data_IF_228697868704
#
_entry.id   IF_228697868704
#
_cell.length_a   1.000
_cell.length_b   1.000
_cell.length_c   1.000
_cell.angle_alpha   90.00
_cell.angle_beta   90.00
_cell.angle_gamma   90.00
#
_symmetry.space_group_name_H-M   'P 1'
#
loop_
_entity.id
_entity.type
_entity.pdbx_description
1 polymer ?
#
# COMPACT_ATOMS: atom_id res chain seq x y z
N UNK A 1 -6.87 5.34 7.73
CA UNK A 1 -5.80 5.55 7.14
C UNK A 1 -4.91 7.16 7.54
N UNK A 2 -4.02 6.73 8.41
CA UNK A 2 -3.24 7.71 9.35
C UNK A 2 -2.01 8.49 8.37
N UNK A 3 -0.97 7.47 7.63
CA UNK A 3 -0.17 7.54 6.97
C UNK A 3 -0.82 8.88 5.56
N UNK A 4 -1.79 8.94 5.04
CA UNK A 4 -2.37 10.03 4.20
C UNK A 4 -2.74 11.19 4.84
N UNK A 5 -3.70 11.08 5.97
CA UNK A 5 -3.65 12.06 6.57
C UNK A 5 -2.53 13.26 7.53
N UNK A 6 -1.34 12.63 7.39
CA UNK A 6 -0.31 13.44 7.93
C UNK A 6 0.78 14.03 6.43
N UNK A 7 0.90 13.39 5.35
CA UNK A 7 1.29 14.22 4.06
C UNK A 7 -0.02 15.09 3.53
N UNK A 8 -1.37 14.95 3.64
CA UNK A 8 -2.41 16.10 3.38
C UNK A 8 -1.74 17.09 4.44
N UNK A 9 -1.64 16.57 5.58
CA UNK A 9 -1.60 17.86 6.72
C UNK A 9 -0.01 18.52 6.84
N UNK A 10 0.73 18.33 5.81
CA UNK A 10 2.34 18.69 6.31
C UNK A 10 2.49 20.31 5.70
N UNK A 11 1.75 20.83 5.16
CA UNK A 11 1.94 22.06 4.51
C UNK A 11 0.58 22.63 4.66
N UNK A 12 0.21 24.32 4.87
CA UNK A 12 -0.86 24.98 4.85
C UNK A 12 -2.01 24.61 3.79
N UNK A 13 -1.48 24.07 2.47
CA UNK A 13 -2.35 23.86 1.29
C UNK A 13 -1.68 22.61 0.60
N UNK A 14 -2.23 21.33 0.59
CA UNK A 14 -1.71 20.27 -0.44
C UNK A 14 -2.48 19.72 -1.23
N UNK A 15 -2.52 19.48 -2.50
CA UNK A 15 -3.09 18.52 -3.42
C UNK A 15 -2.23 16.79 -3.28
N UNK A 16 -2.75 16.04 -2.70
CA UNK A 16 -2.29 14.53 -2.53
C UNK A 16 -2.80 13.80 -3.87
N UNK A 17 -1.68 13.61 -4.62
CA UNK A 17 -2.09 12.27 -5.40
C UNK A 17 -1.18 11.13 -4.90
N UNK A 18 -2.05 10.38 -4.67
CA UNK A 18 -1.83 8.84 -4.01
C UNK A 18 -1.49 8.13 -5.40
N UNK A 19 -0.11 7.33 -5.47
CA UNK A 19 0.15 6.41 -6.43
C UNK A 19 -0.26 5.15 -5.78
N UNK A 20 -0.80 3.79 -6.43
CA UNK A 20 -0.73 2.60 -6.42
C UNK A 20 -0.71 1.75 -7.64
N UNK A 21 -0.28 1.40 -7.32
CA UNK A 21 0.97 -0.07 -7.68
C UNK A 21 -0.28 -1.32 -8.09
N UNK A 22 -0.13 -1.63 -9.52
CA UNK A 22 -0.77 -2.48 -9.82
C UNK A 22 -0.93 -4.01 -9.62
N UNK A 23 -1.49 -4.69 -9.20
CA UNK A 23 -1.64 -6.25 -8.96
C UNK A 23 -0.59 -7.38 -9.04
N UNK A 24 -0.27 -7.17 -10.59
CA UNK A 24 0.62 -7.72 -11.41
C UNK A 24 1.73 -6.86 -10.98
N UNK A 25 2.20 -6.16 -11.21
CA UNK A 25 3.59 -5.05 -10.16
C UNK A 25 4.20 -5.74 -8.75
N UNK A 26 2.74 -5.76 -8.09
CA UNK A 26 2.69 -6.21 -6.68
C UNK A 26 2.93 -7.50 -6.65
N UNK A 27 2.48 -8.58 -7.40
CA UNK A 27 3.19 -10.06 -7.50
C UNK A 27 4.36 -10.19 -8.21
N UNK A 28 5.16 -8.71 -8.78
CA UNK A 28 6.28 -9.15 -9.68
C UNK A 28 7.73 -9.00 -8.44
N UNK A 29 7.18 -7.86 -7.46
CA UNK A 29 8.28 -7.12 -6.56
C UNK A 29 7.94 -7.66 -5.53
N UNK A 30 6.52 -8.32 -4.74
CA UNK A 30 6.24 -8.00 -3.71
C UNK A 30 5.32 -9.86 -3.43
N UNK A 31 4.15 -9.92 -2.97
CA UNK A 31 3.35 -10.57 -2.09
C UNK A 31 2.10 -10.00 -3.63
N UNK A 32 1.62 -11.35 -4.10
CA UNK A 32 -0.33 -11.05 -4.37
C UNK A 32 -0.90 -10.03 -3.02
N UNK A 33 -1.62 -9.12 -3.48
CA UNK A 33 -2.67 -8.12 -3.11
C UNK A 33 -3.63 -9.20 -2.71
N UNK A 34 -4.73 -9.06 -1.14
CA UNK A 34 -5.92 -9.63 -0.79
C UNK A 34 -6.61 -9.00 -1.71
N UNK A 35 -6.64 -7.61 -2.21
CA UNK A 35 -7.71 -6.63 -2.81
C UNK A 35 -6.49 -6.27 -4.33
N UNK A 36 -7.66 -6.47 -5.50
CA UNK A 36 -7.30 -6.28 -7.02
C UNK A 36 -7.19 -5.41 -7.01
N UNK A 37 -6.54 -4.47 -8.42
CA UNK A 37 -6.20 -2.94 -8.28
C UNK A 37 -7.45 -2.19 -8.31
N UNK A 38 -8.75 -2.67 -8.96
CA UNK A 38 -9.81 -1.94 -9.22
C UNK A 38 -10.20 -1.51 -7.65
N UNK A 39 -10.30 -2.69 -6.77
CA UNK A 39 -10.56 -2.59 -5.29
C UNK A 39 -10.04 -1.36 -4.58
N UNK A 40 -8.58 -1.45 -4.84
CA UNK A 40 -8.13 -0.89 -3.91
C UNK A 40 -7.87 0.74 -4.88
N UNK A 41 -8.13 0.98 -6.06
CA UNK A 41 -7.99 2.40 -6.55
C UNK A 41 -9.55 3.04 -6.00
N UNK A 42 -10.79 2.15 -6.10
CA UNK A 42 -11.66 2.68 -5.27
C UNK A 42 -11.38 2.74 -3.95
N UNK A 43 -11.21 2.12 -3.07
CA UNK A 43 -10.79 2.45 -1.29
C UNK A 43 -10.09 4.12 -1.31
N UNK A 44 -9.46 3.94 -2.40
CA UNK A 44 -8.57 5.07 -1.98
C UNK A 44 -9.47 6.78 -2.72
N UNK A 45 -10.17 6.32 -3.13
CA UNK A 45 -11.02 7.54 -3.85
C UNK A 45 -11.80 7.76 -2.86
N UNK A 46 -12.49 6.97 -2.19
CA UNK A 46 -13.32 7.06 -0.79
C UNK A 46 -12.37 7.65 0.56
N UNK A 47 -11.07 7.55 0.48
CA UNK A 47 -10.53 8.57 1.26
C UNK A 47 -10.01 9.77 1.62
N UNK A 48 -11.13 9.91 2.68
CA UNK A 48 -10.89 11.67 3.19
C UNK A 48 -9.33 12.63 2.61
N UNK A 49 -8.55 11.99 2.61
CA UNK A 49 -7.33 12.95 2.56
C UNK A 49 -6.93 13.15 1.12
N UNK A 50 -7.18 12.17 0.11
CA UNK A 50 -6.72 11.64 -1.23
C UNK A 50 -7.73 12.78 -2.07
N UNK A 51 -7.15 13.17 -2.96
CA UNK A 51 -7.61 14.43 -3.99
C UNK A 51 -7.21 13.66 -5.61
N UNK A 52 -6.08 12.94 -5.51
CA UNK A 52 -6.23 11.93 -6.46
C UNK A 52 -5.30 10.90 -6.44
N UNK A 53 -5.95 9.90 -7.01
CA UNK A 53 -5.41 8.44 -7.67
C UNK A 53 -5.35 8.31 -8.68
N UNK A 54 -3.49 8.01 -8.89
CA UNK A 54 -2.64 7.64 -9.71
C UNK A 54 -2.87 5.95 -10.10
N UNK A 55 -3.44 5.20 -10.77
CA UNK A 55 -3.54 4.18 -10.80
C UNK A 55 -2.22 3.61 -11.85
N UNK A 56 -1.78 2.49 -12.01
CA UNK A 56 -1.10 1.67 -11.85
C UNK A 56 0.72 2.30 -11.99
N UNK A 57 0.88 3.18 -10.95
CA UNK A 57 1.79 3.77 -10.39
C UNK A 57 3.32 3.13 -10.09
N UNK A 58 4.40 3.20 -10.42
CA UNK A 58 4.96 2.70 -11.37
C UNK A 58 5.94 2.35 -9.69
N UNK A 59 6.95 0.61 -9.36
CA UNK A 59 7.34 0.69 -8.51
C UNK A 59 8.77 1.54 -7.56
N UNK A 60 9.13 1.98 -8.75
CA UNK A 60 10.18 3.09 -8.93
C UNK A 60 10.03 4.72 -9.48
N UNK A 61 10.00 5.42 -8.27
CA UNK A 61 9.79 6.79 -8.72
C UNK A 61 11.07 7.63 -9.90
N UNK A 62 10.92 7.70 -10.62
CA UNK A 62 11.71 8.82 -11.47
C UNK A 62 11.50 9.90 -12.08
N UNK A 63 12.45 10.96 -12.05
CA UNK A 63 12.09 12.36 -12.41
C UNK A 63 11.24 12.54 -13.22
N UNK A 64 11.30 12.06 -14.34
CA UNK A 64 9.76 12.14 -15.88
C UNK A 64 8.63 12.38 -15.12
N UNK A 65 8.39 11.24 -13.84
CA UNK A 65 7.20 11.14 -13.59
C UNK A 65 6.66 12.70 -12.30
N UNK A 66 7.68 13.03 -11.79
CA UNK A 66 7.72 14.07 -10.93
C UNK A 66 7.37 15.60 -11.60
N UNK A 67 8.51 15.85 -12.68
CA UNK A 67 8.21 16.68 -13.79
C UNK A 67 6.66 16.48 -14.27
N UNK A 68 6.28 15.57 -14.97
CA UNK A 68 4.71 15.65 -15.41
C UNK A 68 3.71 15.45 -14.89
N UNK A 69 3.58 15.05 -13.25
CA UNK A 69 2.54 15.33 -12.70
C UNK A 69 2.70 16.56 -11.55
N UNK A 70 3.97 17.72 -11.73
CA UNK A 70 4.24 18.86 -10.76
C UNK A 70 4.45 18.34 -9.37
N UNK A 71 5.16 17.16 -9.05
CA UNK A 71 5.23 16.58 -7.86
C UNK A 71 6.69 17.56 -7.05
N UNK A 72 6.05 18.21 -5.95
CA UNK A 72 6.84 19.15 -5.19
C UNK A 72 8.20 17.83 -4.15
N UNK A 73 6.61 16.78 -3.60
CA UNK A 73 7.06 16.24 -2.44
C UNK A 73 6.67 14.38 -2.20
N UNK A 74 7.52 13.57 -2.24
CA UNK A 74 7.08 12.54 -2.22
C UNK A 74 6.88 12.08 -0.50
N UNK A 75 5.75 11.65 -0.52
CA UNK A 75 5.59 11.12 1.03
C UNK A 75 5.82 9.52 1.60
N UNK A 76 6.05 9.39 2.34
CA UNK A 76 6.71 7.73 2.47
C UNK A 76 6.96 8.07 4.15
N UNK A 77 7.04 6.50 4.74
CA UNK A 77 7.74 6.09 5.81
C UNK A 77 9.23 6.10 5.64
N UNK A 78 10.05 6.68 6.54
CA UNK A 78 11.61 7.02 6.49
C UNK A 78 12.14 5.63 6.60
N UNK A 79 11.66 4.29 6.72
CA UNK A 79 12.46 3.32 6.58
C UNK A 79 13.50 2.52 5.46
N UNK A 80 14.08 2.84 4.78
CA UNK A 80 14.96 2.04 3.68
C UNK A 80 13.67 1.39 3.21
N UNK A 81 13.38 1.76 1.69
CA UNK A 81 12.66 0.80 1.35
C UNK A 81 13.06 -0.57 -0.10
N UNK A 82 13.71 -1.46 0.50
CA UNK A 82 14.81 -2.33 -1.15
C UNK A 82 13.61 -3.03 -1.57
N UNK A 83 14.76 -2.87 -3.29
CA UNK A 83 13.68 -3.61 -4.30
C UNK A 83 13.61 -5.40 -3.85
N UNK A 84 12.41 -5.34 -3.99
CA UNK A 84 12.06 -7.40 -3.33
C UNK A 84 12.71 -7.91 -4.64
N UNK A 85 12.76 -9.07 -4.29
CA UNK A 85 13.78 -10.08 -5.12
C UNK A 85 13.47 -10.11 -6.45
N UNK A 86 12.74 -9.61 -7.40
CA UNK A 86 13.09 -9.54 -8.83
C UNK A 86 13.21 -7.71 -9.93
N UNK A 87 13.91 -6.85 -8.43
CA UNK A 87 14.90 -5.52 -9.01
C UNK A 87 16.26 -5.37 -9.45
N UNK A 88 16.83 -4.79 -9.83
CA UNK A 88 17.99 -4.11 -9.86
C UNK A 88 18.40 -3.10 -8.78
N UNK A 89 19.31 -4.14 -7.56
CA UNK A 89 19.65 -3.21 -6.84
C UNK A 89 19.93 -1.81 -6.69
N UNK A 90 19.32 -0.59 -5.81
CA UNK A 90 20.12 0.58 -6.21
C UNK A 90 21.09 0.24 -5.65
N UNK A 91 22.49 1.20 -5.73
CA UNK A 91 23.36 1.56 -4.70
C UNK A 91 23.26 1.17 -3.11
N UNK A 92 21.99 2.32 -2.41
CA UNK A 92 21.75 2.32 -1.44
C UNK A 92 20.88 1.58 -0.91
N UNK A 93 20.20 0.74 -1.99
CA UNK A 93 19.29 -0.50 -1.34
C UNK A 93 17.99 -0.07 -0.75
N UNK A 94 17.76 1.36 -0.96
CA UNK A 94 16.27 2.11 -1.38
C UNK A 94 15.98 2.79 -2.74
N UNK A 95 14.64 2.70 -2.61
CA UNK A 95 14.15 3.01 -4.15
C UNK A 95 13.75 4.94 -3.82
N UNK A 96 14.02 5.17 -2.64
CA UNK A 96 13.33 6.55 -2.43
C UNK A 96 15.10 7.48 -2.18
N UNK A 97 16.38 6.90 -2.41
CA UNK A 97 17.15 7.41 -2.19
C UNK A 97 17.82 8.32 -2.61
N UNK A 98 17.25 8.60 -3.80
CA UNK A 98 17.62 10.28 -4.52
C UNK A 98 16.79 11.22 -4.22
N UNK A 99 15.27 10.56 -4.02
CA UNK A 99 14.41 12.22 -3.58
C UNK A 99 14.70 12.50 -2.38
N UNK A 100 15.23 11.60 -1.29
CA UNK A 100 16.14 11.60 0.01
C UNK A 100 17.12 12.92 -0.17
N UNK A 101 17.98 12.55 -0.99
CA UNK A 101 19.18 13.23 -1.43
C UNK A 101 18.84 14.53 -1.64
N UNK A 102 18.23 15.19 -2.96
CA UNK A 102 17.57 16.00 -3.49
C UNK A 102 16.35 16.52 -2.50
N UNK A 103 16.31 16.44 -1.23
CA UNK A 103 15.41 17.06 -0.35
C UNK A 103 14.10 17.19 -0.36
N UNK A 104 13.43 16.14 -1.72
CA UNK A 104 12.06 15.69 -2.31
C UNK A 104 11.32 14.83 -1.40
N UNK A 105 12.19 14.01 0.09
CA UNK A 105 11.19 13.18 0.28
C UNK A 105 10.51 13.46 1.87
N UNK A 106 9.97 13.51 2.10
CA UNK A 106 8.87 13.82 3.04
C UNK A 106 8.30 12.76 4.10
N UNK A 107 9.17 12.04 5.11
CA UNK A 107 8.98 11.08 6.42
C UNK A 107 7.71 11.28 6.98
N UNK A 108 7.05 10.17 6.60
CA UNK A 108 5.28 9.66 7.61
C UNK A 108 6.11 8.63 8.65
N UNK A 109 5.34 8.70 9.53
CA UNK A 109 5.22 7.63 10.27
C UNK A 109 3.94 6.56 10.76
N UNK A 110 4.24 5.38 10.51
CA UNK A 110 3.71 4.51 10.82
C UNK A 110 2.64 4.29 12.02
N UNK A 111 1.46 3.75 12.12
CA UNK A 111 0.50 3.72 12.80
C UNK A 111 0.44 1.94 13.37
N UNK A 112 0.86 2.25 14.92
CA UNK A 112 1.54 1.07 15.25
C UNK A 112 0.29 -0.38 15.74
N UNK A 113 0.54 -0.86 16.01
CA UNK A 113 -0.84 -1.83 15.54
C UNK A 113 -1.67 -2.43 14.49
N UNK A 114 -1.30 -1.77 13.54
CA UNK A 114 -2.06 -1.71 12.64
C UNK A 114 -1.56 -2.29 10.52
N UNK A 115 -1.47 -3.41 10.48
CA UNK A 115 -1.02 -3.47 9.16
C UNK A 115 -1.65 -4.52 8.70
N UNK A 116 -1.80 -4.88 7.22
CA UNK A 116 -2.54 -6.21 6.23
C UNK A 116 -1.94 -7.93 6.96
N UNK A 117 -0.80 -7.41 7.26
CA UNK A 117 -0.46 -8.32 7.90
C UNK A 117 -0.61 -9.03 9.64
N UNK A 118 -1.40 -8.16 10.42
CA UNK A 118 -1.71 -8.11 11.42
C UNK A 118 -3.45 -8.47 11.20
N UNK A 119 -4.22 -7.40 10.35
CA UNK A 119 -5.09 -7.97 10.00
C UNK A 119 -5.13 -9.63 9.49
N UNK A 120 -4.90 -10.32 8.54
CA UNK A 120 -4.53 -11.65 8.20
C UNK A 120 -4.02 -12.52 8.92
N UNK A 121 -3.14 -12.47 9.70
CA UNK A 121 -2.79 -13.38 10.81
C UNK A 121 -4.26 -13.63 11.72
N UNK A 122 -4.99 -12.03 11.80
CA UNK A 122 -6.17 -12.41 12.94
C UNK A 122 -7.24 -13.21 12.20
N UNK A 123 -7.23 -13.01 10.68
CA UNK A 123 -8.37 -13.64 10.24
C UNK A 123 -7.77 -14.54 9.82
N UNK A 124 -6.83 -15.82 10.03
CA UNK A 124 -6.20 -16.96 9.77
C UNK A 124 -6.57 -17.43 10.90
N UNK A 125 -5.97 -16.65 12.52
CA UNK A 125 -6.31 -17.90 13.40
C UNK A 125 -7.87 -17.89 13.88
N UNK A 126 -8.93 -16.74 13.44
CA UNK A 126 -10.24 -16.83 13.57
C UNK A 126 -10.79 -18.09 12.39
N UNK A 127 -10.24 -18.37 11.26
CA UNK A 127 -10.51 -19.35 10.50
C UNK A 127 -9.96 -20.92 10.90
N UNK A 128 -8.65 -21.09 11.85
CA UNK A 128 -8.58 -22.24 12.26
C UNK A 128 -9.10 -22.57 13.33
N UNK A 129 -9.40 -21.68 14.03
CA UNK A 129 -10.34 -21.61 15.37
C UNK A 129 -11.62 -22.42 14.90
N UNK A 130 -12.15 -22.26 13.75
CA UNK A 130 -13.86 -22.33 13.30
C UNK A 130 -14.68 -21.14 13.39
N UNK A 131 -14.33 -20.00 14.13
CA UNK A 131 -15.02 -19.13 14.18
C UNK A 131 -15.75 -18.44 12.95
N UNK A 132 -15.04 -18.51 11.91
CA UNK A 132 -15.71 -18.36 10.57
C UNK A 132 -16.64 -19.16 9.79
N UNK A 133 -16.76 -20.45 10.28
CA UNK A 133 -17.38 -22.09 9.77
C UNK A 133 -18.89 -21.16 9.31
N UNK A 134 -19.56 -20.87 10.69
CA UNK A 134 -21.00 -20.18 10.10
C UNK A 134 -21.68 -19.38 9.76
N UNK A 135 -20.40 -18.52 8.93
CA UNK A 135 -20.48 -17.34 8.31
C UNK A 135 -20.51 -17.59 6.69
N UNK A 136 -19.05 -18.62 6.69
CA UNK A 136 -18.96 -19.66 5.56
C UNK A 136 -19.83 -20.30 4.93
N UNK A 137 -21.00 -20.96 5.91
CA UNK A 137 -22.04 -21.64 5.49
C UNK A 137 -23.14 -21.08 4.81
N UNK A 138 -23.33 -19.77 5.94
CA UNK A 138 -24.69 -18.80 5.33
C UNK A 138 -23.68 -18.30 3.94
N UNK A 139 -22.97 -17.83 3.35
CA UNK A 139 -22.90 -17.83 2.26
C UNK A 139 -22.63 -18.14 1.02
N UNK A 140 -22.90 -19.90 1.64
CA UNK A 140 -23.04 -20.94 0.47
C UNK A 140 -21.42 -21.48 -0.32
N UNK A 141 -20.34 -21.24 1.10
CA UNK A 141 -19.33 -21.54 1.01
C UNK A 141 -18.95 -22.43 2.22
N UNK A 142 -19.47 -23.23 1.59
CA UNK A 142 -19.61 -24.28 3.10
C UNK A 142 -18.19 -25.29 2.92
N UNK A 143 -17.88 -25.25 1.78
CA UNK A 143 -16.77 -25.90 1.01
C UNK A 143 -15.17 -25.83 1.58
N UNK A 144 -15.37 -24.46 1.92
CA UNK A 144 -14.22 -23.80 2.68
C UNK A 144 -13.78 -23.69 4.25
N UNK A 145 -15.33 -24.30 4.65
CA UNK A 145 -15.11 -24.61 6.73
C UNK A 145 -13.72 -24.99 7.28
N UNK A 146 -13.55 -24.74 8.22
CA UNK A 146 -11.93 -25.14 8.72
C UNK A 146 -12.33 -26.57 9.65
N UNK A 147 -13.31 -27.00 9.69
CA UNK A 147 -14.11 -27.99 10.15
C UNK A 147 -14.66 -28.83 8.92
N UNK A 148 -13.80 -29.60 8.28
CA UNK A 148 -15.11 -30.45 7.39
C UNK A 148 -16.14 -31.54 7.76
N UNK A 149 -17.32 -31.68 7.66
CA UNK A 149 -18.15 -32.08 8.11
C UNK A 149 -18.42 -33.52 7.57
#
# INVERSE_FOLDING_TARGET
MLQLRQAKLSFPSVYLIVGVVSSELCEQHKNRPMLDSSERYEALRNCRWVDEVLEDAPWVIEPPLLEKLQIDYVAHDELPYAMGSGGAATASNDVYDWLKREGKFLPTRRTEGISTSDLMSRIVKMYREGDLDAKLQKMGEGQLASKSS
#
